data_IF_412725087865
#
_entry.id   IF_412725087865
#
_cell.length_a   1.000
_cell.length_b   1.000
_cell.length_c   1.000
_cell.angle_alpha   90.00
_cell.angle_beta   90.00
_cell.angle_gamma   90.00
#
_symmetry.space_group_name_H-M   'P 1'
#
loop_
_entity.id
_entity.type
_entity.pdbx_description
1 polymer ?
#
# COMPACT_ATOMS: atom_id res chain seq x y z
N UNK A 1 -3.79 2.13 -0.52
CA UNK A 1 -4.97 2.23 1.05
C UNK A 1 -5.39 3.69 1.10
N UNK A 2 -7.03 3.69 0.99
CA UNK A 2 -7.44 5.50 0.89
C UNK A 2 -7.17 5.67 2.39
N UNK A 3 -7.08 6.90 2.64
CA UNK A 3 -6.87 7.75 3.70
C UNK A 3 -7.99 7.55 4.61
N UNK A 4 -9.10 7.79 4.05
CA UNK A 4 -10.65 8.03 4.59
C UNK A 4 -11.66 7.28 4.04
N UNK A 5 -11.69 5.92 3.98
CA UNK A 5 -12.23 4.65 3.04
C UNK A 5 -12.03 3.99 4.37
N UNK A 6 -13.11 3.59 5.11
CA UNK A 6 -13.15 2.08 5.69
C UNK A 6 -12.99 1.33 4.64
N UNK A 7 -12.50 0.12 4.84
CA UNK A 7 -12.07 -1.16 3.99
C UNK A 7 -12.79 -1.42 3.11
N UNK A 8 -13.92 -1.09 3.09
CA UNK A 8 -15.13 -1.49 1.66
C UNK A 8 -16.23 0.32 1.74
N UNK A 9 -16.11 0.24 0.38
CA UNK A 9 -16.54 1.67 -0.15
C UNK A 9 -18.06 1.12 -1.63
N UNK A 10 -18.55 1.74 -1.66
CA UNK A 10 -19.98 1.16 -2.53
C UNK A 10 -19.54 1.78 -3.54
N UNK A 11 -19.79 0.85 -4.79
CA UNK A 11 -19.52 1.32 -5.80
C UNK A 11 -19.58 0.43 -6.91
N UNK A 12 -19.55 0.59 -8.42
CA UNK A 12 -18.93 -0.28 -9.79
C UNK A 12 -17.78 -0.11 -9.72
N UNK A 13 -17.72 -1.46 -10.51
CA UNK A 13 -16.21 -2.06 -11.13
C UNK A 13 -16.41 -2.31 -12.46
N UNK A 14 -15.71 -2.08 -13.50
CA UNK A 14 -15.28 -2.70 -14.64
C UNK A 14 -14.30 -2.87 -14.80
N UNK A 15 -13.84 -4.24 -14.69
CA UNK A 15 -12.62 -4.51 -15.47
C UNK A 15 -12.31 -5.50 -16.55
N UNK A 16 -11.00 -5.98 -16.98
CA UNK A 16 -10.74 -6.94 -18.06
C UNK A 16 -9.61 -7.22 -18.46
N UNK A 17 -9.01 -8.22 -19.31
CA UNK A 17 -8.28 -8.81 -19.46
C UNK A 17 -8.02 -8.56 -21.00
N UNK A 18 -6.47 -7.70 -21.76
CA UNK A 18 -6.68 -7.62 -22.79
C UNK A 18 -4.93 -8.11 -23.40
N UNK A 19 -4.75 -8.69 -24.45
CA UNK A 19 -4.06 -9.26 -24.93
C UNK A 19 -3.52 -10.57 -24.75
N UNK A 20 -4.15 -11.01 -24.03
CA UNK A 20 -4.17 -12.53 -23.28
C UNK A 20 -3.47 -12.27 -21.96
N UNK A 21 -4.36 -11.31 -21.39
CA UNK A 21 -3.77 -10.74 -19.95
C UNK A 21 -2.75 -10.40 -20.09
N UNK A 22 -1.92 -9.45 -20.62
CA UNK A 22 -0.76 -9.22 -20.59
C UNK A 22 -1.00 -7.77 -20.27
N UNK A 23 -2.20 -7.08 -20.63
CA UNK A 23 -2.67 -6.11 -20.15
C UNK A 23 -3.96 -6.08 -19.66
N UNK A 24 -3.92 -5.62 -18.54
CA UNK A 24 -5.57 -5.46 -17.51
C UNK A 24 -5.49 -3.98 -17.57
N UNK A 25 -6.82 -3.64 -17.47
CA UNK A 25 -7.33 -2.46 -17.11
C UNK A 25 -8.74 -2.48 -16.22
N UNK A 26 -8.63 -1.77 -15.08
CA UNK A 26 -9.67 -1.39 -13.74
C UNK A 26 -10.37 -0.21 -13.77
N UNK A 27 -11.26 0.14 -13.51
CA UNK A 27 -12.23 1.72 -13.49
C UNK A 27 -12.84 1.14 -12.41
N UNK A 28 -13.14 1.76 -11.20
CA UNK A 28 -14.04 2.14 -10.28
C UNK A 28 -14.86 3.18 -10.16
N UNK A 29 -16.34 3.83 -10.09
CA UNK A 29 -16.79 4.86 -9.14
C UNK A 29 -17.44 4.22 -8.26
N UNK A 30 -17.12 4.76 -7.45
CA UNK A 30 -17.99 4.48 -5.80
C UNK A 30 -18.20 6.01 -5.08
N UNK A 31 -19.22 5.90 -4.08
CA UNK A 31 -19.17 6.77 -3.05
C UNK A 31 -17.95 7.26 -2.41
N UNK A 32 -17.49 7.18 -2.27
CA UNK A 32 -16.15 7.49 -1.39
C UNK A 32 -16.28 8.06 -0.17
N UNK A 33 -15.28 9.13 0.36
CA UNK A 33 -15.52 9.58 1.90
C UNK A 33 -16.76 9.76 2.21
N UNK A 34 -17.94 9.75 3.38
CA UNK A 34 -18.90 9.74 3.68
C UNK A 34 -18.61 10.53 4.82
N UNK A 35 -19.64 10.82 5.74
CA UNK A 35 -19.85 11.82 6.92
C UNK A 35 -20.58 13.04 6.23
N UNK A 36 -20.56 13.88 7.52
CA UNK A 36 -20.85 15.22 7.65
C UNK A 36 -19.98 15.82 7.57
N UNK A 37 -18.96 15.89 7.82
CA UNK A 37 -17.45 16.36 7.76
C UNK A 37 -16.85 16.78 6.49
N UNK A 38 -17.09 15.81 5.27
CA UNK A 38 -17.23 16.06 3.99
C UNK A 38 -17.93 17.38 3.53
N UNK A 39 -17.00 17.90 2.44
CA UNK A 39 -18.18 19.55 1.51
C UNK A 39 -19.24 19.24 0.92
N UNK A 40 -19.02 18.33 0.06
CA UNK A 40 -20.19 17.29 -0.58
C UNK A 40 -19.90 15.98 -0.91
N UNK A 41 -21.13 15.71 -1.09
CA UNK A 41 -21.05 14.19 -1.59
C UNK A 41 -20.72 13.98 -3.18
N UNK A 42 -19.76 13.71 -3.63
CA UNK A 42 -19.15 13.72 -4.56
C UNK A 42 -18.62 11.43 -4.80
N UNK A 43 -19.16 11.47 -5.74
CA UNK A 43 -18.32 10.12 -6.63
C UNK A 43 -16.48 10.09 -6.89
N UNK A 44 -16.25 9.25 -6.26
CA UNK A 44 -14.80 8.68 -6.24
C UNK A 44 -14.39 7.77 -7.48
N UNK A 45 -13.41 8.18 -8.51
CA UNK A 45 -13.20 7.68 -9.65
C UNK A 45 -11.60 7.31 -9.18
N UNK A 46 -11.43 5.02 -9.54
CA UNK A 46 -10.36 4.76 -9.54
C UNK A 46 -9.95 4.50 -10.87
N UNK A 47 -9.07 4.50 -11.26
CA UNK A 47 -8.37 3.60 -13.07
C UNK A 47 -7.30 3.05 -12.30
N UNK A 48 -6.70 2.03 -12.88
CA UNK A 48 -5.53 0.97 -12.51
C UNK A 48 -5.63 0.49 -14.48
N UNK A 49 -4.09 0.43 -14.69
CA UNK A 49 -3.64 -0.26 -15.77
C UNK A 49 -2.46 -1.29 -15.25
N UNK A 50 -2.07 -2.44 -16.00
CA UNK A 50 -0.73 -3.20 -15.13
C UNK A 50 -0.38 -3.79 -16.79
N UNK A 51 0.54 -4.15 -16.70
CA UNK A 51 1.30 -4.48 -18.45
C UNK A 51 2.18 -6.31 -17.51
N UNK A 52 2.00 -6.57 -18.05
CA UNK A 52 2.89 -8.41 -17.64
C UNK A 52 4.02 -8.60 -18.61
N UNK A 53 4.78 -8.76 -18.35
CA UNK A 53 6.20 -9.05 -19.29
C UNK A 53 6.35 -10.73 -19.35
N UNK A 54 6.12 -11.15 -18.37
CA UNK A 54 6.17 -12.51 -18.31
C UNK A 54 4.95 -13.49 -18.41
N UNK A 55 5.08 -14.51 -17.25
CA UNK A 55 3.49 -15.45 -17.04
C UNK A 55 2.35 -14.17 -17.07
N UNK A 56 1.19 -14.14 -17.27
CA UNK A 56 0.11 -12.88 -16.80
C UNK A 56 -0.98 -13.48 -15.78
N UNK A 57 -1.41 -12.42 -15.29
CA UNK A 57 -2.37 -12.68 -14.15
C UNK A 57 -3.59 -12.19 -14.79
N UNK A 58 -4.93 -13.27 -14.76
CA UNK A 58 -5.67 -13.37 -15.39
C UNK A 58 -6.47 -12.97 -14.09
N UNK A 59 -6.66 -13.34 -12.99
CA UNK A 59 -7.48 -12.79 -11.98
C UNK A 59 -7.48 -11.45 -11.73
N UNK A 60 -8.96 -10.97 -10.83
CA UNK A 60 -8.60 -9.34 -10.53
C UNK A 60 -7.78 -9.53 -9.45
N UNK A 61 -7.76 -10.52 -8.70
CA UNK A 61 -6.61 -10.57 -6.97
C UNK A 61 -5.19 -10.72 -7.99
N UNK A 62 -3.65 -10.36 -7.03
CA UNK A 62 -2.51 -10.97 -7.11
C UNK A 62 -1.78 -11.16 -5.81
N UNK A 63 -1.39 -12.31 -6.23
CA UNK A 63 -0.48 -13.01 -5.36
C UNK A 63 0.96 -12.07 -4.70
N UNK A 64 0.96 -12.33 -3.37
CA UNK A 64 2.90 -11.74 -3.30
C UNK A 64 3.52 -12.80 -3.63
N UNK A 65 3.67 -13.80 -3.85
CA UNK A 65 4.36 -15.09 -4.20
C UNK A 65 3.66 -16.29 -4.71
N UNK A 66 3.85 -16.70 -6.05
CA UNK A 66 3.45 -18.11 -6.54
C UNK A 66 4.29 -19.35 -6.15
N UNK A 67 4.89 -19.21 -5.29
CA UNK A 67 5.91 -20.43 -4.64
C UNK A 67 6.76 -21.04 -5.98
N UNK A 68 7.40 -19.69 -6.92
CA UNK A 68 8.36 -20.72 -7.89
C UNK A 68 7.28 -21.33 -8.82
N UNK A 69 6.07 -21.25 -8.72
CA UNK A 69 5.27 -22.16 -9.53
C UNK A 69 5.20 -21.12 -11.58
N UNK A 70 5.05 -20.05 -11.31
CA UNK A 70 5.04 -18.91 -12.27
C UNK A 70 6.65 -17.98 -12.35
N UNK A 71 6.80 -17.57 -13.83
CA UNK A 71 7.54 -16.06 -13.90
C UNK A 71 6.80 -15.34 -14.04
N UNK A 72 6.95 -14.44 -13.27
CA UNK A 72 5.83 -13.13 -13.41
C UNK A 72 6.84 -11.67 -13.07
N UNK A 73 6.39 -11.25 -14.18
CA UNK A 73 7.17 -9.85 -13.99
C UNK A 73 6.21 -8.54 -14.60
N UNK A 74 5.48 -7.92 -13.44
CA UNK A 74 4.20 -6.94 -13.82
C UNK A 74 4.76 -5.56 -13.35
N UNK A 75 4.31 -4.41 -14.21
CA UNK A 75 4.12 -3.01 -14.08
C UNK A 75 3.08 -2.32 -13.70
N UNK A 76 2.27 -1.87 -12.90
CA UNK A 76 0.92 -1.22 -12.41
C UNK A 76 1.61 0.70 -12.54
N UNK A 77 0.39 1.43 -12.73
CA UNK A 77 -0.24 2.05 -12.76
C UNK A 77 -1.49 2.35 -11.85
N UNK A 78 -1.64 3.61 -11.34
CA UNK A 78 -2.76 4.13 -11.16
C UNK A 78 -3.37 5.49 -10.37
N UNK A 79 -4.37 5.75 -10.83
CA UNK A 79 -4.76 7.06 -10.39
C UNK A 79 -6.17 6.90 -9.77
N UNK A 80 -6.27 7.96 -8.75
CA UNK A 80 -7.52 7.53 -8.22
C UNK A 80 -8.08 9.38 -7.59
N UNK A 81 -9.04 9.93 -7.58
CA UNK A 81 -9.18 11.23 -7.35
C UNK A 81 -11.03 11.04 -6.66
N UNK A 82 -11.13 12.19 -6.05
CA UNK A 82 -12.81 12.50 -5.19
C UNK A 82 -12.89 14.12 -5.36
N UNK A 83 -13.82 14.43 -5.78
CA UNK A 83 -13.57 16.20 -5.62
C UNK A 83 -14.52 16.26 -3.80
N UNK A 84 -14.04 17.54 -3.77
CA UNK A 84 -14.59 18.30 -2.16
C UNK A 84 -15.06 17.38 -1.19
N UNK A 85 -13.35 16.69 -0.82
CA UNK A 85 -13.41 15.80 0.51
C UNK A 85 -13.02 15.91 1.10
N UNK A 86 -12.33 17.47 1.68
CA UNK A 86 -12.17 17.87 2.76
C UNK A 86 -11.95 19.40 2.85
N UNK A 87 -11.93 19.84 3.76
CA UNK A 87 -12.56 21.71 4.05
C UNK A 87 -10.49 21.36 4.35
N UNK A 88 -10.27 22.71 4.13
CA UNK A 88 -8.90 23.28 4.32
C UNK A 88 -9.39 24.01 5.44
N UNK A 89 -10.49 24.57 6.29
CA UNK A 89 -10.64 24.87 7.43
C UNK A 89 -12.18 24.48 7.62
N UNK A 90 -12.03 23.40 8.40
CA UNK A 90 -13.76 22.65 8.57
C UNK A 90 -14.23 23.71 9.66
N UNK A 91 -13.96 24.29 10.50
CA UNK A 91 -14.74 24.99 11.62
C UNK A 91 -15.37 26.12 10.63
N UNK A 92 -14.80 26.69 10.13
CA UNK A 92 -15.88 27.70 8.94
C UNK A 92 -16.24 27.00 7.72
N UNK A 93 -16.13 25.97 7.65
CA UNK A 93 -16.49 24.98 6.38
C UNK A 93 -16.40 25.27 5.40
N UNK A 94 -14.66 26.01 5.07
CA UNK A 94 -14.25 26.67 4.06
C UNK A 94 -12.98 26.32 3.34
N UNK A 95 -12.64 26.55 1.92
CA UNK A 95 -11.71 26.10 1.47
C UNK A 95 -11.60 24.39 0.87
N UNK A 96 -12.84 24.23 0.07
CA UNK A 96 -13.12 22.60 -0.01
C UNK A 96 -12.35 22.30 -0.74
N UNK A 97 -11.52 21.07 -0.75
CA UNK A 97 -10.72 20.27 -0.90
C UNK A 97 -10.55 19.08 -1.98
N UNK A 98 -10.19 18.64 -2.84
CA UNK A 98 -10.17 17.61 -3.90
C UNK A 98 -9.22 16.79 -3.03
N UNK A 99 -9.09 15.24 -3.23
CA UNK A 99 -8.42 14.37 -2.98
C UNK A 99 -8.09 13.49 -4.60
N UNK A 100 -6.65 13.76 -4.75
CA UNK A 100 -5.94 12.90 -5.91
C UNK A 100 -4.80 12.43 -5.58
N UNK A 101 -4.84 10.78 -5.88
CA UNK A 101 -3.72 10.07 -5.51
C UNK A 101 -2.87 9.23 -6.80
N UNK A 102 -2.08 9.00 -6.81
CA UNK A 102 -0.91 8.19 -7.82
C UNK A 102 -0.55 6.67 -7.08
N UNK A 103 -0.30 5.71 -8.00
CA UNK A 103 0.67 5.10 -7.69
C UNK A 103 1.56 4.05 -9.22
N UNK A 104 2.81 3.82 -8.97
CA UNK A 104 3.12 2.84 -9.93
C UNK A 104 4.03 2.36 -9.21
N UNK A 105 3.74 0.97 -9.79
CA UNK A 105 4.45 -0.25 -9.11
C UNK A 105 5.25 -1.53 -10.03
N UNK A 106 5.71 -1.74 -9.32
CA UNK A 106 6.73 -3.19 -10.18
C UNK A 106 6.82 -4.81 -9.14
N UNK A 107 6.33 -5.93 -9.46
CA UNK A 107 6.41 -7.13 -9.11
C UNK A 107 7.01 -8.18 -9.98
N UNK A 108 8.33 -8.90 -9.42
CA UNK A 108 8.79 -9.96 -10.10
C UNK A 108 8.66 -10.78 -8.98
N UNK A 109 8.21 -12.49 -9.81
CA UNK A 109 9.13 -13.28 -9.17
C UNK A 109 9.59 -14.41 -10.42
N UNK A 110 10.91 -14.97 -10.16
CA UNK A 110 12.03 -15.29 -10.62
C UNK A 110 11.99 -16.74 -10.31
N UNK A 111 11.69 -17.79 -10.44
CA UNK A 111 12.36 -19.14 -10.28
C UNK A 111 13.46 -19.57 -10.85
N UNK A 112 14.14 -20.28 -9.98
CA UNK A 112 15.44 -20.36 -10.48
C UNK A 112 15.86 -21.78 -9.66
N UNK A 113 17.38 -22.58 -10.27
CA UNK A 113 18.10 -23.65 -9.74
C UNK A 113 18.16 -23.28 -8.31
N UNK A 114 18.50 -22.07 -7.90
CA UNK A 114 18.91 -22.07 -6.67
C UNK A 114 17.78 -21.35 -5.50
N UNK A 115 16.65 -21.23 -6.18
CA UNK A 115 15.32 -20.92 -5.43
C UNK A 115 14.47 -20.03 -6.22
N UNK A 116 13.56 -19.49 -5.55
CA UNK A 116 12.89 -18.50 -5.85
C UNK A 116 12.90 -16.93 -5.25
N UNK A 117 13.48 -15.80 -6.33
CA UNK A 117 13.48 -14.47 -6.18
C UNK A 117 11.90 -13.76 -6.56
N UNK A 118 11.63 -12.86 -5.68
CA UNK A 118 10.70 -12.20 -5.55
C UNK A 118 11.11 -10.60 -5.15
N UNK A 119 10.54 -9.83 -5.87
CA UNK A 119 11.16 -8.31 -5.74
C UNK A 119 9.80 -7.73 -5.92
N UNK A 120 9.59 -6.73 -5.16
CA UNK A 120 8.62 -5.92 -5.35
C UNK A 120 8.50 -4.18 -4.86
N UNK A 121 8.26 -3.47 -5.69
CA UNK A 121 8.28 -1.65 -5.62
C UNK A 121 7.05 -0.75 -5.89
N UNK A 122 6.55 -0.14 -5.23
CA UNK A 122 5.77 1.08 -5.63
C UNK A 122 6.67 2.08 -5.15
N UNK A 123 5.86 3.45 -6.09
CA UNK A 123 5.66 4.82 -5.13
C UNK A 123 4.47 5.04 -5.57
N UNK A 124 4.14 5.92 -4.67
CA UNK A 124 2.55 6.78 -4.30
C UNK A 124 2.42 7.78 -4.02
N UNK A 125 2.16 8.70 -4.22
CA UNK A 125 1.25 9.71 -3.53
C UNK A 125 -0.25 9.75 -3.23
N UNK A 126 -0.88 10.47 -2.21
CA UNK A 126 -2.05 10.77 -1.68
C UNK A 126 -1.91 12.53 -1.46
N UNK A 127 -3.15 13.05 -1.58
CA UNK A 127 -3.14 14.55 -1.62
C UNK A 127 -4.24 15.42 -1.49
N UNK A 128 -4.58 15.81 -0.33
CA UNK A 128 -5.95 16.43 0.00
C UNK A 128 -5.97 17.96 -0.50
N UNK A 129 -4.96 18.13 -1.43
CA UNK A 129 -5.03 19.92 -1.51
C UNK A 129 -4.14 20.33 0.07
N UNK A 130 -3.32 19.48 1.04
CA UNK A 130 -3.00 19.81 2.36
C UNK A 130 -3.90 20.22 3.33
N UNK A 131 -5.17 20.01 2.95
CA UNK A 131 -6.31 19.82 4.06
C UNK A 131 -5.94 19.59 5.97
N UNK A 132 -5.10 18.36 6.18
CA UNK A 132 -4.77 17.69 7.27
C UNK A 132 -3.71 18.92 7.88
N UNK A 133 -2.79 19.31 7.15
CA UNK A 133 -1.91 20.50 7.61
C UNK A 133 -2.38 21.61 7.81
N UNK A 134 -3.96 22.30 8.15
CA UNK A 134 -4.36 23.34 8.16
C UNK A 134 -5.10 23.22 9.32
N UNK A 135 -6.72 23.23 9.34
CA UNK A 135 -7.24 23.17 10.23
C UNK A 135 -8.81 22.06 9.54
N UNK A 136 -8.22 20.74 9.82
CA UNK A 136 -8.92 19.59 8.98
C UNK A 136 -9.99 19.50 10.40
N UNK A 137 -10.98 18.67 9.77
CA UNK A 137 -12.46 17.74 10.49
C UNK A 137 -11.01 16.81 11.43
N UNK A 138 -11.92 16.10 12.25
CA UNK A 138 -11.22 15.42 13.54
C UNK A 138 -11.33 14.05 12.77
N UNK A 139 -11.83 13.59 11.53
CA UNK A 139 -12.14 12.44 10.91
C UNK A 139 -10.98 12.09 9.66
N UNK A 140 -10.07 13.26 9.45
CA UNK A 140 -8.98 13.11 8.26
C UNK A 140 -7.85 12.76 8.89
N UNK A 141 -7.65 11.74 8.46
CA UNK A 141 -6.28 10.82 8.83
C UNK A 141 -4.69 11.59 8.26
N UNK A 142 -3.94 11.72 9.31
CA UNK A 142 -2.97 11.84 9.17
C UNK A 142 -1.62 12.10 7.55
N UNK A 143 -2.12 10.73 7.12
CA UNK A 143 -1.88 10.22 5.91
C UNK A 143 -2.48 10.76 4.48
N UNK A 144 -3.35 11.46 4.90
CA UNK A 144 -4.37 12.18 3.91
C UNK A 144 -3.19 13.66 2.87
N UNK A 145 -2.88 13.94 3.52
CA UNK A 145 -1.19 14.15 2.27
C UNK A 145 -0.26 13.07 2.61
N UNK A 146 0.09 12.58 2.13
CA UNK A 146 1.44 11.56 1.76
C UNK A 146 2.05 11.46 0.62
N UNK A 147 3.60 11.03 0.64
CA UNK A 147 3.97 10.47 -0.52
C UNK A 147 5.49 9.44 0.18
N UNK A 148 5.41 8.69 -0.53
CA UNK A 148 6.00 7.71 0.02
C UNK A 148 6.81 6.02 -1.27
N UNK A 149 7.43 5.21 -0.54
CA UNK A 149 8.03 4.66 -1.57
C UNK A 149 8.48 3.60 -0.98
N UNK A 150 8.31 2.39 -1.16
CA UNK A 150 8.65 0.97 -0.66
C UNK A 150 9.76 0.20 -1.61
N UNK A 151 10.76 -0.63 -1.53
CA UNK A 151 11.74 -1.81 -2.15
C UNK A 151 11.44 -2.71 -1.41
N UNK A 152 10.69 -4.39 -1.54
CA UNK A 152 11.12 -5.25 -0.86
C UNK A 152 11.34 -6.36 -1.71
N UNK A 153 12.77 -7.30 -1.09
CA UNK A 153 13.14 -8.16 -2.26
C UNK A 153 12.92 -9.78 -0.98
N UNK A 154 12.44 -10.79 -1.42
CA UNK A 154 12.71 -12.07 -1.01
C UNK A 154 13.50 -12.85 -1.93
N UNK A 155 13.74 -13.88 -1.02
CA UNK A 155 14.41 -15.16 -1.29
C UNK A 155 13.93 -16.65 -0.86
N UNK A 156 13.25 -17.10 -1.50
CA UNK A 156 12.63 -18.37 -1.02
C UNK A 156 14.07 -20.07 -1.47
N UNK A 157 14.19 -20.65 -0.15
CA UNK A 157 14.88 -21.97 -0.11
C UNK A 157 14.84 -22.60 -1.38
N UNK A 158 14.88 -23.32 -2.15
CA UNK A 158 15.54 -24.32 -3.23
C UNK A 158 14.70 -25.46 -2.45
N UNK A 159 13.80 -26.46 -2.55
CA UNK A 159 13.13 -27.64 -2.22
C UNK A 159 12.33 -27.05 -0.61
N UNK A 160 11.98 -28.61 0.32
CA UNK A 160 11.87 -27.85 1.05
C UNK A 160 12.20 -27.49 2.71
N UNK A 161 11.97 -27.31 3.94
CA UNK A 161 12.92 -27.40 4.62
C UNK A 161 11.64 -28.03 6.19
N UNK A 162 11.82 -29.23 6.27
CA UNK A 162 10.81 -30.18 7.29
C UNK A 162 9.64 -30.09 6.15
N UNK A 163 8.31 -29.93 6.74
CA UNK A 163 7.01 -30.08 6.51
C UNK A 163 6.97 -28.65 5.03
N UNK A 164 7.65 -27.82 4.89
CA UNK A 164 7.24 -26.33 4.44
C UNK A 164 8.60 -26.01 3.80
N UNK A 165 8.09 -24.47 3.04
CA UNK A 165 9.06 -23.73 2.00
C UNK A 165 9.47 -22.62 3.28
N UNK A 166 10.81 -22.11 3.08
CA UNK A 166 11.09 -20.86 3.75
C UNK A 166 11.30 -20.12 2.96
N UNK A 167 10.75 -18.44 3.41
CA UNK A 167 11.13 -17.40 2.40
C UNK A 167 12.13 -16.17 3.48
N UNK A 168 12.98 -15.81 3.62
CA UNK A 168 13.58 -14.91 4.14
C UNK A 168 13.11 -13.27 3.17
N UNK A 169 12.69 -12.60 3.44
CA UNK A 169 12.41 -11.03 3.19
C UNK A 169 13.24 -9.83 3.88
N UNK A 170 13.69 -8.82 2.76
CA UNK A 170 13.62 -7.45 3.63
C UNK A 170 12.82 -6.25 2.57
N UNK A 171 12.50 -5.36 3.63
CA UNK A 171 11.56 -4.47 3.45
C UNK A 171 12.49 -3.11 3.59
N UNK A 172 12.45 -2.21 2.90
CA UNK A 172 12.69 -0.55 2.81
C UNK A 172 11.95 0.40 2.38
N UNK A 173 11.34 0.71 3.52
CA UNK A 173 10.17 2.08 3.35
C UNK A 173 10.44 3.13 3.62
N UNK A 174 9.71 4.44 2.61
CA UNK A 174 10.20 6.04 3.15
C UNK A 174 8.61 6.30 3.58
N UNK A 175 8.06 7.38 4.08
CA UNK A 175 6.91 7.72 4.03
C UNK A 175 7.33 9.29 4.76
N UNK A 176 6.49 10.18 3.37
CA UNK A 176 6.94 11.90 3.77
C UNK A 176 5.65 12.37 3.86
N UNK A 177 4.94 13.32 5.02
CA UNK A 177 3.56 13.23 5.74
C UNK A 177 3.51 14.68 5.27
N UNK A 178 2.39 15.32 4.79
CA UNK A 178 2.16 16.97 4.25
C UNK A 178 1.84 17.49 5.61
N UNK A 179 2.36 17.24 6.87
CA UNK A 179 1.49 17.85 7.89
C UNK A 179 3.18 18.06 8.63
N UNK A 180 3.09 19.65 8.95
CA UNK A 180 4.34 20.27 9.80
C UNK A 180 3.77 21.06 11.09
N UNK A 181 4.56 21.16 12.49
CA UNK A 181 4.47 21.99 13.21
C UNK A 181 5.45 23.13 13.66
N UNK A 182 4.87 24.07 12.67
CA UNK A 182 6.25 25.13 12.47
C UNK A 182 6.99 24.47 11.13
N UNK A 183 8.53 24.26 11.19
CA UNK A 183 9.08 23.79 10.65
C UNK A 183 9.62 22.08 10.75
N UNK A 184 8.98 21.75 11.74
CA UNK A 184 8.94 20.51 12.26
C UNK A 184 8.02 19.19 11.52
N UNK A 185 8.63 18.27 11.08
CA UNK A 185 7.83 17.30 10.49
C UNK A 185 8.08 16.26 11.73
N UNK A 186 6.97 15.64 12.07
CA UNK A 186 7.34 14.77 13.38
C UNK A 186 6.39 13.40 13.04
N UNK A 187 5.67 13.59 11.26
CA UNK A 187 5.72 12.19 10.82
C UNK A 187 6.16 11.73 10.03
N UNK A 188 6.87 12.41 9.29
CA UNK A 188 8.27 12.15 8.23
C UNK A 188 9.06 10.53 8.73
N UNK A 189 9.13 9.45 8.21
CA UNK A 189 9.52 8.17 8.58
C UNK A 189 10.13 7.33 7.99
N UNK A 190 10.89 6.55 8.02
CA UNK A 190 11.37 5.67 7.35
C UNK A 190 11.28 4.30 8.28
N UNK A 191 10.98 3.20 7.30
CA UNK A 191 11.00 1.94 7.80
C UNK A 191 12.04 0.79 7.15
N UNK A 192 12.55 -0.66 8.30
CA UNK A 192 14.05 -1.16 7.61
C UNK A 192 13.77 -2.24 8.18
N UNK A 193 12.93 -3.34 7.68
CA UNK A 193 12.58 -4.65 8.00
C UNK A 193 12.89 -5.83 7.39
N UNK A 194 13.18 -6.99 7.95
CA UNK A 194 14.31 -8.09 7.33
C UNK A 194 13.06 -9.61 8.50
N UNK A 195 12.51 -10.51 7.62
CA UNK A 195 11.71 -11.53 7.93
C UNK A 195 11.62 -12.39 7.01
N UNK A 196 10.45 -13.56 8.02
CA UNK A 196 10.68 -14.66 7.10
C UNK A 196 9.38 -15.07 6.91
N UNK A 197 9.28 -15.91 6.00
CA UNK A 197 7.68 -16.68 5.78
C UNK A 197 8.15 -18.28 5.36
N UNK A 198 6.75 -19.00 6.18
CA UNK A 198 7.12 -20.63 6.51
C UNK A 198 5.64 -20.80 5.96
N UNK A 199 5.92 -21.24 4.59
CA UNK A 199 4.41 -22.05 3.85
C UNK A 199 5.04 -23.33 4.17
N UNK A 200 3.78 -23.80 5.12
CA UNK A 200 3.74 -25.48 5.80
C UNK A 200 2.52 -25.53 4.83
N UNK A 201 1.27 -25.31 3.96
CA UNK A 201 0.36 -25.78 3.03
C UNK A 201 0.07 -24.85 2.09
N UNK A 202 1.19 -24.51 1.20
CA UNK A 202 0.80 -23.54 0.13
C UNK A 202 0.70 -22.27 0.63
N UNK A 203 -0.34 -21.62 -0.22
CA UNK A 203 -0.73 -20.20 0.56
C UNK A 203 -1.95 -20.55 1.72
N UNK A 204 -2.34 -21.91 2.03
CA UNK A 204 -3.39 -21.54 3.12
C UNK A 204 -2.86 -21.72 4.47
N UNK A 205 -1.59 -22.66 4.53
CA UNK A 205 -1.26 -22.42 5.98
C UNK A 205 0.23 -21.87 5.96
N UNK A 206 0.54 -20.73 6.69
CA UNK A 206 1.74 -19.59 6.92
C UNK A 206 2.15 -19.28 7.95
N UNK A 207 3.34 -19.45 8.53
CA UNK A 207 3.81 -18.69 9.76
C UNK A 207 5.08 -17.68 8.91
N UNK A 208 5.11 -16.37 9.37
CA UNK A 208 5.90 -14.96 9.10
C UNK A 208 5.87 -14.87 10.57
N UNK A 209 7.22 -14.15 10.56
CA UNK A 209 7.62 -13.70 11.39
C UNK A 209 8.47 -11.94 10.93
N UNK A 210 8.72 -10.72 11.37
CA UNK A 210 9.31 -10.21 11.08
C UNK A 210 10.12 -9.08 12.07
N UNK A 211 10.92 -8.29 12.27
CA UNK A 211 11.24 -7.51 12.76
C UNK A 211 11.77 -6.28 11.78
N UNK A 212 10.90 -5.14 12.53
CA UNK A 212 11.48 -3.96 12.01
C UNK A 212 11.44 -2.46 12.58
N UNK A 213 12.49 -2.18 12.33
CA UNK A 213 12.98 -0.84 12.61
C UNK A 213 12.39 0.75 12.39
N UNK A 214 11.73 1.48 12.46
CA UNK A 214 10.93 3.18 12.39
C UNK A 214 11.56 4.13 13.16
N UNK A 215 12.10 4.67 12.42
CA UNK A 215 13.09 5.92 12.29
C UNK A 215 12.47 7.13 12.03
N UNK A 216 11.45 7.78 12.83
CA UNK A 216 11.28 9.00 12.56
C UNK A 216 12.69 10.52 11.87
N UNK A 217 11.95 10.81 11.61
CA UNK A 217 13.56 12.25 10.98
C UNK A 217 13.25 13.35 11.57
N UNK A 218 11.92 13.16 12.47
CA UNK A 218 11.99 14.70 13.46
C UNK A 218 11.10 13.85 15.14
N UNK A 219 12.04 13.04 15.71
CA UNK A 219 11.29 12.43 16.89
C UNK A 219 10.26 13.83 17.85
N UNK A 220 9.26 13.48 18.44
CA UNK A 220 8.37 14.23 18.45
C UNK A 220 8.56 14.37 20.41
N UNK A 221 8.88 15.52 20.98
CA UNK A 221 9.54 15.11 22.24
C UNK A 221 8.72 14.99 23.18
N UNK A 222 7.39 14.86 22.72
CA UNK A 222 6.19 14.72 23.58
C UNK A 222 5.25 13.40 23.67
N UNK A 223 5.32 12.87 22.24
CA UNK A 223 4.37 11.90 22.30
C UNK A 223 5.39 10.81 21.50
N UNK A 224 5.11 9.17 22.46
CA UNK A 224 5.77 8.83 22.13
C UNK A 224 5.58 7.77 21.05
N UNK A 225 4.49 7.39 20.20
CA UNK A 225 3.87 7.19 18.90
C UNK A 225 4.66 7.61 18.15
N UNK A 226 5.35 9.24 18.11
CA UNK A 226 5.79 9.56 16.64
C UNK A 226 7.67 9.71 17.10
N UNK A 227 8.03 8.61 17.76
CA UNK A 227 9.19 8.53 18.10
C UNK A 227 9.81 7.61 17.56
N UNK A 228 11.25 6.96 17.64
CA UNK A 228 11.89 5.67 17.02
C UNK A 228 10.97 4.84 17.62
N UNK A 229 11.12 3.74 16.90
CA UNK A 229 10.77 2.14 18.40
C UNK A 229 11.02 1.11 16.96
N UNK A 230 11.18 0.34 17.80
CA UNK A 230 11.41 -1.24 16.75
C UNK A 230 10.26 -2.13 17.24
N UNK A 231 9.91 -3.22 16.45
CA UNK A 231 8.93 -3.94 16.35
C UNK A 231 9.22 -5.42 15.99
N UNK A 232 8.31 -6.35 16.96
CA UNK A 232 8.43 -8.01 16.26
C UNK A 232 7.10 -8.03 15.91
N UNK A 233 7.15 -8.68 15.07
CA UNK A 233 5.49 -9.28 14.60
C UNK A 233 6.04 -10.51 14.31
N UNK A 234 4.55 -11.46 14.71
CA UNK A 234 4.57 -12.92 14.33
C UNK A 234 3.66 -13.32 14.12
N UNK A 235 3.10 -13.87 13.30
CA UNK A 235 1.83 -13.72 12.37
C UNK A 235 1.43 -15.56 11.87
N UNK A 236 1.04 -15.94 12.08
CA UNK A 236 -0.12 -17.55 11.76
C UNK A 236 -1.19 -17.13 10.72
N UNK A 237 -1.13 -17.48 9.27
CA UNK A 237 -2.15 -17.48 8.37
C UNK A 237 -2.91 -18.94 8.28
N UNK A 238 -4.07 -18.87 8.28
CA UNK A 238 -4.88 -20.06 8.30
C UNK A 238 -5.94 -19.65 6.71
N UNK A 239 -6.37 -20.08 6.09
CA UNK A 239 -7.30 -20.23 4.89
C UNK A 239 -8.20 -21.11 4.75
N UNK A 240 -9.41 -21.42 4.70
CA UNK A 240 -9.78 -22.33 4.56
C UNK A 240 -10.71 -22.24 4.05
#
# INVERSE_FOLDING_TARGET
YTPFGGTRDTGVAVWGNLLDAKLQYRLMVADGRKGAERPADKPRVTARVHVSLWDPEYNYGYQGTYLGTRSVLTFGAAYDTQADVAYANYLSRADAKNYKAWTVDAFMELPHASGVYTASAAAFKYDTGGAFGRSPDPALGANSDLKGYYAKAGYMLPGKVGPGRLQFFARHERLEYGVKTGIAKYYDNRWNSAGFNYYIDGQRLKLSGEIADIKYDTPHPAVPALSNYRQATLGLQLIF
#
